data_IF_798386767951
#
_entry.id   IF_798386767951
#
_cell.length_a   1.000
_cell.length_b   1.000
_cell.length_c   1.000
_cell.angle_alpha   90.00
_cell.angle_beta   90.00
_cell.angle_gamma   90.00
#
_symmetry.space_group_name_H-M   'P 1'
#
loop_
_entity.id
_entity.type
_entity.pdbx_description
1 polymer ?
#
# COMPACT_ATOMS: atom_id res chain seq x y z
N UNK A 1 -5.55 -8.63 -24.03
CA UNK A 1 -4.49 -8.39 -23.42
C UNK A 1 -3.82 -9.14 -22.46
N UNK A 2 -2.79 -9.59 -21.88
CA UNK A 2 -2.25 -10.31 -21.03
C UNK A 2 -3.21 -9.93 -19.71
N UNK A 3 -2.96 -9.33 -19.25
CA UNK A 3 -4.01 -8.60 -18.27
C UNK A 3 -5.17 -9.44 -18.13
N UNK A 4 -6.52 -9.02 -19.34
CA UNK A 4 -7.37 -9.92 -19.62
C UNK A 4 -7.78 -10.82 -19.26
N UNK A 5 -6.82 -11.80 -19.61
CA UNK A 5 -6.21 -13.26 -19.20
C UNK A 5 -5.91 -13.74 -18.39
N UNK A 6 -5.26 -12.63 -17.04
CA UNK A 6 -5.19 -12.82 -15.93
C UNK A 6 -6.72 -12.28 -15.00
N UNK A 7 -7.22 -12.12 -15.62
CA UNK A 7 -8.79 -11.59 -15.37
C UNK A 7 -9.76 -12.72 -14.94
N UNK A 8 -9.17 -13.69 -16.45
CA UNK A 8 -10.50 -14.46 -16.54
C UNK A 8 -9.34 -15.96 -15.97
N UNK A 9 -8.12 -15.86 -15.27
CA UNK A 9 -8.02 -17.08 -14.68
C UNK A 9 -9.21 -17.96 -13.65
N UNK A 10 -8.91 -19.24 -13.44
CA UNK A 10 -9.68 -20.04 -13.15
C UNK A 10 -9.88 -19.62 -11.05
N UNK A 11 -11.06 -20.06 -10.77
CA UNK A 11 -11.18 -19.45 -9.36
C UNK A 11 -10.39 -20.15 -8.24
N UNK A 12 -9.86 -20.92 -8.55
CA UNK A 12 -8.64 -21.65 -7.40
C UNK A 12 -7.57 -21.06 -7.61
N UNK A 13 -6.92 -20.62 -8.79
CA UNK A 13 -5.94 -19.67 -8.93
C UNK A 13 -5.74 -18.04 -8.47
N UNK A 14 -6.99 -17.77 -8.85
CA UNK A 14 -7.58 -15.95 -8.43
C UNK A 14 -7.32 -16.03 -6.85
N UNK A 15 -7.89 -17.39 -6.32
CA UNK A 15 -7.85 -17.43 -4.39
C UNK A 15 -6.39 -17.47 -3.81
N UNK A 16 -5.39 -18.01 -4.98
CA UNK A 16 -3.92 -18.27 -4.42
C UNK A 16 -3.56 -17.30 -4.67
N UNK A 17 -3.43 -16.30 -5.60
CA UNK A 17 -2.80 -14.87 -5.74
C UNK A 17 -3.44 -13.95 -5.08
N UNK A 18 -5.07 -14.07 -4.73
CA UNK A 18 -4.98 -13.32 -3.71
C UNK A 18 -4.65 -13.10 -2.30
N UNK A 19 -4.40 -14.64 -1.66
CA UNK A 19 -3.67 -14.52 -0.55
C UNK A 19 -2.27 -14.32 -0.90
N UNK A 20 -1.29 -14.04 -1.56
CA UNK A 20 -0.15 -13.89 -1.79
C UNK A 20 -0.12 -12.18 -2.09
N UNK A 21 -1.06 -11.64 -2.67
CA UNK A 21 -1.01 -10.13 -3.01
C UNK A 21 -1.65 -9.60 -1.39
N UNK A 22 -2.39 -10.61 -0.58
CA UNK A 22 -2.14 -10.13 0.84
C UNK A 22 -1.50 -10.45 1.53
N UNK A 23 -0.35 -10.80 1.49
CA UNK A 23 0.63 -10.41 1.84
C UNK A 23 1.83 -9.92 1.64
N UNK A 24 2.02 -9.41 0.80
CA UNK A 24 2.52 -8.01 -0.06
C UNK A 24 1.98 -6.94 0.61
N UNK A 25 0.42 -6.86 0.55
CA UNK A 25 -0.77 -5.54 1.00
C UNK A 25 0.12 -5.41 2.90
N UNK A 26 0.58 -6.44 3.42
CA UNK A 26 0.89 -6.17 4.70
C UNK A 26 2.16 -5.22 4.55
N UNK A 27 3.06 -6.01 3.84
CA UNK A 27 5.06 -5.06 3.55
C UNK A 27 4.40 -4.03 3.43
N UNK A 28 3.79 -3.90 1.94
CA UNK A 28 3.39 -2.43 1.51
C UNK A 28 2.46 -1.86 2.74
N UNK A 29 1.88 -1.60 3.82
CA UNK A 29 1.09 -1.52 4.94
C UNK A 29 2.42 -0.74 5.88
N UNK A 30 3.49 -1.54 6.02
CA UNK A 30 4.74 -0.99 7.20
C UNK A 30 5.38 -0.07 6.21
N UNK A 31 5.37 0.18 4.84
CA UNK A 31 5.68 1.23 3.72
C UNK A 31 4.77 2.46 4.29
N UNK A 32 3.60 2.60 4.00
CA UNK A 32 3.09 3.61 4.16
C UNK A 32 3.11 4.13 5.67
N UNK A 33 3.08 3.50 6.51
CA UNK A 33 2.95 3.82 7.89
C UNK A 33 4.69 4.21 8.50
N UNK A 34 5.52 4.17 7.49
CA UNK A 34 7.22 4.48 7.46
C UNK A 34 7.01 5.73 6.89
N UNK A 35 6.90 6.06 5.67
CA UNK A 35 6.99 6.72 4.85
C UNK A 35 5.78 8.11 5.12
N UNK A 36 4.52 7.73 5.73
CA UNK A 36 3.75 8.70 6.83
C UNK A 36 4.48 9.68 7.51
N UNK A 37 5.31 9.17 7.93
CA UNK A 37 6.03 10.05 8.93
C UNK A 37 6.84 11.07 8.79
N UNK A 38 7.14 11.15 7.12
CA UNK A 38 8.56 11.87 6.94
C UNK A 38 7.64 13.11 5.38
N UNK A 39 8.37 13.91 5.80
CA UNK A 39 8.00 15.18 4.79
C UNK A 39 8.96 14.91 3.55
N UNK A 40 8.59 14.61 2.13
CA UNK A 40 9.84 14.31 1.43
C UNK A 40 10.52 15.22 0.72
N UNK A 41 9.99 16.76 0.45
CA UNK A 41 11.06 17.59 0.28
C UNK A 41 12.70 17.47 0.95
N UNK A 42 13.19 16.62 -0.33
CA UNK A 42 14.81 17.50 0.36
C UNK A 42 14.72 15.52 0.60
N UNK A 43 14.39 14.71 0.71
CA UNK A 43 14.49 13.10 0.99
C UNK A 43 14.41 12.61 -0.22
N UNK A 44 15.26 12.58 -1.23
CA UNK A 44 15.15 11.39 -2.12
C UNK A 44 15.02 10.16 -2.39
N UNK A 45 15.18 9.81 -0.53
CA UNK A 45 15.21 8.34 -0.30
C UNK A 45 13.77 7.67 0.06
N UNK A 46 12.68 8.99 0.32
CA UNK A 46 11.46 8.56 0.84
C UNK A 46 10.41 8.51 -0.65
N UNK A 47 11.32 10.16 -1.97
CA UNK A 47 10.84 9.60 -2.74
C UNK A 47 10.79 8.42 -3.73
N UNK A 48 11.37 8.15 -3.59
CA UNK A 48 12.18 6.51 -4.71
C UNK A 48 11.58 5.72 -3.85
N UNK A 49 11.42 5.88 -2.25
CA UNK A 49 10.21 4.76 -2.00
C UNK A 49 9.05 4.75 -2.01
N UNK A 50 8.29 5.67 -2.41
CA UNK A 50 7.52 5.78 -2.61
C UNK A 50 7.01 4.99 -4.48
N UNK A 51 8.24 6.21 -5.05
CA UNK A 51 7.68 5.58 -6.53
C UNK A 51 8.17 4.08 -6.44
N UNK A 52 8.80 3.30 -5.82
CA UNK A 52 8.77 1.85 -5.83
C UNK A 52 7.97 1.12 -5.61
N UNK A 53 7.31 1.69 -4.64
CA UNK A 53 5.92 0.99 -4.16
C UNK A 53 4.83 0.87 -4.61
N UNK A 54 4.44 2.21 -5.57
CA UNK A 54 3.64 2.61 -6.74
C UNK A 54 4.08 1.66 -7.78
N UNK A 55 4.92 1.40 -8.74
CA UNK A 55 5.26 0.66 -9.07
C UNK A 55 5.32 -0.96 -9.35
N UNK A 56 5.51 -1.29 -7.60
CA UNK A 56 5.28 -2.73 -7.21
C UNK A 56 3.61 -2.71 -7.35
N UNK A 57 3.03 -2.24 -7.05
CA UNK A 57 1.42 -2.39 -6.58
C UNK A 57 0.77 -2.38 -8.18
N UNK A 58 0.77 -1.53 -9.05
CA UNK A 58 0.84 -2.01 -10.03
C UNK A 58 1.03 -3.20 -10.83
N UNK A 59 2.37 -3.92 -10.55
CA UNK A 59 2.86 -4.99 -10.89
C UNK A 59 1.81 -5.89 -10.59
N UNK A 60 1.34 -5.64 -9.16
CA UNK A 60 0.88 -6.70 -8.22
C UNK A 60 -0.80 -6.96 -9.09
N UNK A 61 -0.80 -6.15 -8.91
CA UNK A 61 -2.19 -5.75 -9.50
C UNK A 61 -2.50 -6.18 -10.59
N UNK A 62 -1.60 -6.16 -11.99
CA UNK A 62 -1.17 -6.83 -13.22
C UNK A 62 -2.20 -8.47 -13.26
N UNK A 63 -1.39 -8.90 -11.62
CA UNK A 63 -1.89 -10.46 -11.71
C UNK A 63 -2.84 -10.76 -11.64
N UNK A 64 -3.88 -9.87 -11.06
CA UNK A 64 -5.12 -9.64 -10.68
C UNK A 64 -6.06 -9.49 -11.88
N UNK A 65 -4.98 -9.33 -13.11
CA UNK A 65 -5.98 -8.46 -14.25
C UNK A 65 -6.50 -7.35 -14.29
N UNK A 66 -5.94 -6.63 -13.16
CA UNK A 66 -6.37 -5.10 -12.73
C UNK A 66 -4.88 -4.19 -12.94
N UNK A 67 -5.55 -2.82 -12.87
CA UNK A 67 -4.28 -1.71 -12.91
C UNK A 67 -4.36 -1.07 -14.39
N UNK A 68 -3.29 -0.56 -14.46
CA UNK A 68 -2.17 0.28 -15.98
C UNK A 68 -2.20 -0.52 -16.61
N UNK A 69 -0.67 -1.91 -16.57
CA UNK A 69 -0.12 -2.74 -17.40
C UNK A 69 -1.54 -3.57 -17.83
N UNK A 70 -0.94 -3.65 -19.23
CA UNK A 70 -1.80 -4.52 -20.06
C UNK A 70 -1.27 -5.51 -20.77
N UNK A 71 0.56 -5.67 -20.83
CA UNK A 71 1.38 -6.65 -21.67
C UNK A 71 2.66 -6.97 -20.85
N UNK A 72 3.10 -8.49 -21.19
CA UNK A 72 4.00 -8.30 -20.24
C UNK A 72 5.01 -6.92 -20.89
N UNK A 73 5.42 -7.12 -21.95
CA UNK A 73 5.81 -5.82 -21.84
C UNK A 73 6.19 -4.53 -21.10
N UNK A 74 5.18 -3.87 -20.23
CA UNK A 74 4.81 -3.12 -19.65
C UNK A 74 5.09 -3.77 -17.97
N UNK A 75 4.96 -4.91 -18.07
CA UNK A 75 5.85 -5.43 -16.12
C UNK A 75 6.89 -5.40 -16.82
N UNK A 76 8.04 -5.35 -17.75
CA UNK A 76 9.13 -6.22 -17.81
C UNK A 76 9.69 -4.21 -17.95
N UNK A 77 8.60 -3.17 -18.38
CA UNK A 77 9.26 -2.00 -18.37
C UNK A 77 9.24 -1.37 -16.67
N UNK A 78 8.13 -2.05 -16.16
CA UNK A 78 7.42 -1.52 -14.92
C UNK A 78 9.15 -1.69 -13.72
N UNK A 79 9.61 -3.62 -13.54
CA UNK A 79 10.79 -4.09 -13.79
C UNK A 79 12.07 -2.92 -13.46
N UNK A 80 12.35 -2.83 -14.86
CA UNK A 80 13.29 -1.81 -15.04
C UNK A 80 13.51 -0.34 -14.54
N UNK A 81 12.48 0.24 -14.33
CA UNK A 81 12.22 1.01 -13.42
C UNK A 81 12.13 1.18 -11.92
N UNK A 82 11.31 0.05 -11.58
CA UNK A 82 11.85 -0.21 -10.09
C UNK A 82 13.60 -1.10 -9.90
N UNK A 83 13.91 -1.06 -11.23
CA UNK A 83 15.93 -1.14 -11.03
C UNK A 83 16.30 0.15 -10.99
N UNK A 84 15.75 0.79 -11.79
CA UNK A 84 16.84 2.17 -12.04
C UNK A 84 16.82 2.77 -10.45
N UNK A 85 14.97 3.14 -10.01
CA UNK A 85 15.00 3.80 -8.45
C UNK A 85 16.03 2.77 -7.27
N UNK A 86 15.85 1.58 -7.52
CA UNK A 86 16.72 0.94 -6.57
C UNK A 86 18.17 1.50 -6.33
N UNK A 87 18.87 1.69 -7.69
CA UNK A 87 20.05 1.91 -7.87
C UNK A 87 20.24 3.28 -7.29
N UNK A 88 19.65 3.99 -7.85
CA UNK A 88 19.37 5.39 -7.22
C UNK A 88 19.33 5.53 -5.70
N UNK A 89 18.36 5.19 -4.93
CA UNK A 89 18.35 4.40 -3.45
C UNK A 89 19.36 3.72 -3.01
N UNK A 90 20.04 3.04 -3.58
CA UNK A 90 21.13 2.54 -2.94
C UNK A 90 22.13 3.36 -2.94
N UNK A 91 22.76 4.33 -4.10
CA UNK A 91 23.75 5.65 -4.07
C UNK A 91 23.68 6.14 -3.04
N UNK A 92 22.17 6.78 -2.59
CA UNK A 92 21.99 7.77 -1.73
C UNK A 92 22.26 7.15 -0.33
N UNK A 93 21.55 5.91 0.41
CA UNK A 93 22.11 5.52 1.22
C UNK A 93 22.88 5.06 1.40
N UNK A 94 23.94 4.77 0.64
CA UNK A 94 25.02 4.57 0.65
C UNK A 94 26.19 5.42 1.18
N UNK A 95 25.85 6.74 0.47
CA UNK A 95 26.35 7.89 0.59
C UNK A 95 25.96 8.15 2.30
N UNK A 96 24.63 8.19 2.84
CA UNK A 96 24.17 8.11 4.08
C UNK A 96 25.24 6.96 4.94
N UNK A 97 25.77 5.97 4.35
CA UNK A 97 25.97 4.86 5.42
C UNK A 97 27.79 5.14 5.69
N UNK A 98 28.30 5.83 4.83
CA UNK A 98 29.82 6.41 4.52
C UNK A 98 30.05 7.99 5.58
N UNK A 99 28.52 8.67 5.46
CA UNK A 99 28.58 9.56 6.64
C UNK A 99 28.61 9.06 7.85
N UNK A 100 28.21 7.18 8.21
CA UNK A 100 27.35 7.01 9.44
C UNK A 100 28.88 6.79 10.61
N UNK A 101 29.14 7.56 11.69
CA UNK A 101 29.62 6.70 12.46
C UNK A 101 29.73 5.92 13.12
N UNK A 102 28.80 5.52 13.51
CA UNK A 102 28.26 4.01 13.94
C UNK A 102 28.64 2.82 13.26
N UNK A 103 29.30 2.11 13.51
CA UNK A 103 30.09 0.72 12.63
C UNK A 103 28.77 -0.12 12.50
N UNK A 104 28.14 -0.55 13.46
CA UNK A 104 26.89 -1.64 13.76
C UNK A 104 25.79 -0.89 12.57
N UNK A 105 25.15 0.35 13.00
CA UNK A 105 24.56 0.66 12.01
C UNK A 105 24.68 1.04 10.58
N UNK A 106 25.83 1.17 10.27
CA UNK A 106 26.82 1.56 8.91
C UNK A 106 26.18 0.16 8.19
N UNK A 107 27.04 -1.16 8.69
CA UNK A 107 26.84 -2.41 8.18
C UNK A 107 25.46 -2.83 8.16
N UNK A 108 24.70 -2.35 8.71
CA UNK A 108 22.92 -3.16 9.04
C UNK A 108 22.48 -2.10 7.61
N UNK A 109 22.64 -1.04 7.59
CA UNK A 109 22.65 -0.32 6.31
C UNK A 109 22.91 -1.14 5.07
N UNK A 110 24.18 -1.06 5.12
CA UNK A 110 24.88 -2.07 3.63
C UNK A 110 24.10 -3.34 3.27
N UNK A 111 23.95 -3.91 4.62
CA UNK A 111 23.18 -5.20 4.49
C UNK A 111 22.00 -5.43 4.07
N UNK A 112 20.93 -4.62 4.18
CA UNK A 112 19.71 -4.20 3.57
C UNK A 112 19.92 -3.53 1.83
N UNK A 113 21.15 -2.77 1.55
CA UNK A 113 21.08 -1.99 0.13
C UNK A 113 21.41 -3.38 -0.25
N UNK A 114 22.30 -4.39 0.11
CA UNK A 114 22.62 -5.95 -1.29
C UNK A 114 21.26 -6.70 -1.60
N UNK A 115 20.32 -6.56 -0.01
CA UNK A 115 19.04 -7.13 -0.23
C UNK A 115 18.32 -6.79 -1.40
N UNK A 116 17.95 -5.11 -1.27
CA UNK A 116 17.60 -4.01 -2.84
C UNK A 116 17.86 -4.97 -3.70
N UNK A 117 19.36 -4.45 -4.31
CA UNK A 117 20.01 -4.86 -5.54
C UNK A 117 19.42 -6.73 -5.80
N UNK A 118 19.50 -8.13 -4.94
CA UNK A 118 18.93 -8.88 -4.90
C UNK A 118 17.54 -9.00 -5.51
N UNK A 119 16.61 -8.55 -4.96
CA UNK A 119 14.81 -8.43 -4.98
C UNK A 119 15.08 -7.89 -5.91
N UNK A 120 15.74 -6.41 -6.54
CA UNK A 120 15.32 -5.98 -7.82
C UNK A 120 15.64 -6.64 -9.20
N UNK A 121 16.79 -7.67 -8.70
CA UNK A 121 17.26 -8.33 -9.78
C UNK A 121 16.19 -9.69 -9.74
N UNK A 122 15.80 -10.32 -8.56
CA UNK A 122 14.80 -11.35 -8.89
C UNK A 122 13.22 -10.87 -9.44
N UNK A 123 12.87 -9.49 -9.09
CA UNK A 123 11.75 -9.25 -9.79
C UNK A 123 12.01 -8.99 -11.49
N UNK A 124 13.11 -8.56 -12.03
CA UNK A 124 13.47 -8.35 -13.21
C UNK A 124 13.38 -9.99 -13.82
N UNK A 125 13.75 -10.98 -13.29
CA UNK A 125 13.47 -12.36 -13.63
C UNK A 125 11.92 -12.74 -13.82
N UNK A 126 11.45 -12.53 -13.00
CA UNK A 126 10.01 -12.94 -12.71
C UNK A 126 9.56 -11.77 -14.00
N UNK A 127 9.53 -10.77 -14.01
CA UNK A 127 8.74 -9.50 -15.34
C UNK A 127 8.91 -10.52 -16.63
N UNK A 128 9.82 -11.18 -16.76
CA UNK A 128 10.02 -11.61 -17.96
C UNK A 128 9.61 -13.01 -18.29
N UNK A 129 9.14 -13.72 -17.44
CA UNK A 129 8.75 -15.30 -17.07
C UNK A 129 7.25 -15.09 -18.29
N UNK A 130 7.18 -15.60 -19.41
CA UNK A 130 5.89 -15.99 -19.66
C UNK A 130 5.06 -16.80 -19.45
N UNK A 131 3.89 -16.27 -18.39
CA UNK A 131 2.59 -17.16 -18.66
C UNK A 131 2.32 -17.97 -19.94
N UNK A 132 2.72 -19.40 -19.87
CA UNK A 132 2.09 -19.94 -21.30
C UNK A 132 0.71 -20.22 -21.18
N UNK A 133 -0.22 -20.00 -22.30
CA UNK A 133 -1.68 -20.38 -22.35
C UNK A 133 -2.00 -21.54 -23.13
N UNK A 134 -2.20 -22.47 -22.46
CA UNK A 134 -2.89 -23.70 -23.60
C UNK A 134 -3.99 -24.14 -23.51
N UNK A 135 -4.58 -24.04 -24.50
CA UNK A 135 -6.34 -24.23 -24.61
C UNK A 135 -6.43 -25.93 -24.60
N UNK A 136 -6.70 -26.24 -23.58
CA UNK A 136 -6.97 -27.93 -24.07
C UNK A 136 -8.61 -27.79 -23.79
N UNK A 137 -9.61 -28.55 -25.00
CA UNK A 137 -10.78 -28.50 -24.55
C UNK A 137 -11.41 -28.07 -24.72
N UNK A 138 -11.14 -26.08 -24.46
CA UNK A 138 -11.93 -25.29 -24.39
C UNK A 138 -11.99 -24.37 -22.90
N UNK A 139 -11.04 -25.34 -22.12
CA UNK A 139 -10.57 -24.44 -20.67
C UNK A 139 -9.26 -24.12 -21.02
N UNK A 140 -9.15 -22.48 -20.59
CA UNK A 140 -7.82 -22.12 -20.99
C UNK A 140 -7.43 -22.40 -19.22
N UNK A 141 -5.93 -23.33 -20.11
CA UNK A 141 -5.18 -24.05 -18.73
C UNK A 141 -4.10 -22.77 -18.53
N UNK A 142 -3.68 -21.93 -17.79
CA UNK A 142 -2.63 -20.94 -17.52
C UNK A 142 -1.46 -21.06 -16.75
N UNK A 143 -0.59 -21.34 -17.42
CA UNK A 143 0.40 -21.90 -16.68
C UNK A 143 1.05 -20.20 -15.64
N UNK A 144 0.03 -19.75 -15.72
CA UNK A 144 0.74 -18.01 -15.04
C UNK A 144 0.42 -17.93 -13.67
N UNK A 145 -0.04 -19.12 -12.93
CA UNK A 145 -0.18 -19.27 -11.50
C UNK A 145 1.35 -18.95 -10.67
N UNK A 146 2.44 -19.79 -11.14
CA UNK A 146 3.61 -19.89 -10.58
C UNK A 146 4.37 -18.74 -10.82
N UNK A 147 4.41 -18.18 -12.54
CA UNK A 147 4.98 -16.92 -12.56
C UNK A 147 4.16 -15.78 -11.94
N UNK A 148 2.97 -16.08 -11.65
CA UNK A 148 2.06 -14.22 -11.29
C UNK A 148 2.72 -14.88 -9.38
N UNK A 149 2.93 -15.79 -8.92
CA UNK A 149 3.43 -15.82 -7.61
C UNK A 149 4.63 -15.89 -7.31
N UNK A 150 5.49 -15.83 -7.76
CA UNK A 150 6.84 -15.19 -7.99
C UNK A 150 6.89 -14.14 -8.13
N UNK A 151 6.64 -13.73 -8.71
CA UNK A 151 6.34 -12.02 -9.16
C UNK A 151 5.64 -11.75 -7.99
N UNK A 152 4.82 -11.64 -7.37
CA UNK A 152 4.73 -10.85 -6.08
C UNK A 152 4.97 -11.41 -5.12
N UNK A 153 5.75 -12.62 -4.79
CA UNK A 153 6.79 -12.76 -3.77
C UNK A 153 8.29 -12.02 -4.20
N UNK A 154 8.65 -12.00 -4.82
CA UNK A 154 9.70 -11.05 -5.31
C UNK A 154 9.39 -9.40 -4.79
N UNK A 155 8.52 -8.79 -5.21
CA UNK A 155 7.36 -7.20 -5.03
C UNK A 155 7.85 -7.39 -3.69
N UNK A 156 6.95 -8.77 -2.65
CA UNK A 156 7.00 -8.39 -1.30
C UNK A 156 8.37 -8.45 -0.62
N UNK A 157 9.86 -9.32 -0.63
CA UNK A 157 10.64 -9.41 -0.34
C UNK A 157 11.21 -7.75 -0.78
N UNK A 158 11.46 -7.54 -1.79
CA UNK A 158 11.72 -5.76 -2.68
C UNK A 158 11.06 -4.93 -1.58
N UNK A 159 9.92 -4.75 -0.88
CA UNK A 159 8.85 -4.26 -0.60
C UNK A 159 9.04 -3.67 1.26
N UNK A 160 9.55 -5.24 1.42
CA UNK A 160 10.16 -5.00 2.72
C UNK A 160 11.71 -4.78 2.98
N UNK A 161 12.62 -4.79 2.04
CA UNK A 161 14.02 -4.70 2.29
C UNK A 161 13.90 -2.84 1.92
N UNK A 162 12.95 -2.42 1.38
CA UNK A 162 12.97 -1.28 1.08
C UNK A 162 12.39 -0.12 2.50
N UNK A 163 11.40 -1.20 3.06
CA UNK A 163 11.15 -0.72 4.43
C UNK A 163 12.05 -0.24 5.50
N UNK A 164 13.64 -1.57 5.03
CA UNK A 164 13.96 -1.59 6.15
C UNK A 164 15.43 -0.48 5.70
N UNK A 165 15.63 -0.25 4.68
CA UNK A 165 16.31 0.68 3.98
C UNK A 165 16.23 2.33 4.91
N UNK A 166 14.76 2.36 4.12
CA UNK A 166 14.33 3.99 4.69
C UNK A 166 14.54 4.01 6.20
N UNK A 167 14.31 2.64 7.66
CA UNK A 167 14.18 3.28 8.63
C UNK A 167 15.66 2.83 8.84
N UNK A 168 16.59 2.31 8.62
CA UNK A 168 18.06 2.12 8.91
C UNK A 168 18.63 3.63 7.83
N UNK A 169 18.15 3.72 7.07
CA UNK A 169 19.07 5.00 6.71
C UNK A 169 18.58 6.89 7.55
N UNK A 170 17.27 6.37 8.25
CA UNK A 170 17.03 7.80 9.37
C UNK A 170 18.05 7.33 10.56
N UNK A 171 18.38 6.24 10.69
CA UNK A 171 19.14 5.51 12.15
C UNK A 171 20.54 6.28 11.64
N UNK A 172 21.09 5.75 10.86
CA UNK A 172 22.56 5.83 10.25
C UNK A 172 22.38 7.91 10.39
N UNK A 173 21.70 8.42 9.74
CA UNK A 173 22.10 10.50 9.90
C UNK A 173 21.42 10.76 11.39
N UNK A 174 20.67 10.01 12.29
CA UNK A 174 20.46 10.49 13.33
C UNK A 174 21.36 10.25 14.05
N UNK A 175 22.79 9.52 13.73
CA UNK A 175 24.10 8.97 14.56
C UNK A 175 24.98 10.05 13.80
N UNK A 176 24.76 10.45 12.76
CA UNK A 176 25.59 11.34 12.33
C UNK A 176 25.31 13.04 12.86
N UNK A 177 24.14 13.39 13.31
CA UNK A 177 23.49 14.32 13.98
C UNK A 177 23.97 14.25 15.11
N UNK A 178 23.98 13.43 15.72
CA UNK A 178 24.50 13.30 17.18
C UNK A 178 25.28 13.64 17.50
N UNK A 179 26.75 12.93 16.86
CA UNK A 179 27.95 13.32 16.87
C UNK A 179 29.01 14.84 16.14
N UNK A 180 28.24 15.57 14.96
CA UNK A 180 28.88 16.44 14.63
C UNK A 180 27.70 17.34 14.69
N UNK A 181 27.00 17.50 14.91
CA UNK A 181 25.65 18.49 15.39
C UNK A 181 25.15 19.31 13.62
N UNK A 182 24.52 20.72 13.74
CA UNK A 182 24.13 21.20 12.90
C UNK A 182 25.50 22.36 12.78
N UNK A 183 26.76 21.81 13.23
CA UNK A 183 27.52 22.71 12.84
C UNK A 183 28.82 21.75 11.63
N UNK A 184 28.07 20.55 11.36
CA UNK A 184 29.12 19.71 10.64
C UNK A 184 29.54 20.91 9.41
N UNK A 185 30.68 20.64 8.83
CA UNK A 185 31.67 20.85 8.35
C UNK A 185 30.48 20.58 6.41
N UNK A 186 30.43 19.37 6.33
CA UNK A 186 29.12 18.76 5.14
C UNK A 186 27.75 18.38 5.69
N UNK A 187 27.13 18.81 5.03
CA UNK A 187 25.65 19.06 4.74
C UNK A 187 25.45 17.31 4.85
N UNK A 188 24.21 16.94 5.78
CA UNK A 188 23.47 15.46 5.59
C UNK A 188 23.33 15.52 4.14
N UNK A 189 23.57 14.37 3.83
CA UNK A 189 23.18 13.75 2.43
C UNK A 189 21.74 13.68 2.17
N UNK A 190 20.86 13.49 3.36
CA UNK A 190 19.01 13.89 2.92
C UNK A 190 18.73 14.31 4.00
N UNK A 191 17.57 15.04 3.93
CA UNK A 191 16.64 16.07 5.06
C UNK A 191 15.34 15.19 5.84
N UNK A 192 15.62 14.42 6.93
CA UNK A 192 14.88 14.12 7.99
C UNK A 192 13.84 14.96 8.14
N UNK A 193 12.74 15.29 7.89
CA UNK A 193 11.71 16.09 8.61
C UNK A 193 10.72 15.97 8.66
N UNK A 194 9.70 15.62 9.95
CA UNK A 194 8.39 15.09 10.46
C UNK A 194 7.67 15.71 9.68
N UNK A 195 6.94 14.77 9.07
CA UNK A 195 5.16 15.34 8.46
C UNK A 195 4.40 15.95 9.46
N UNK A 196 3.91 17.09 9.57
CA UNK A 196 2.79 17.76 10.25
C UNK A 196 2.03 17.05 10.68
N UNK A 197 1.00 16.60 12.12
CA UNK A 197 0.07 15.24 12.00
C UNK A 197 -1.11 15.92 11.50
N UNK A 198 -1.57 15.37 10.58
CA UNK A 198 -3.30 16.01 9.79
C UNK A 198 -4.16 15.86 11.01
N UNK A 199 -4.92 17.22 11.21
CA UNK A 199 -5.95 16.71 12.08
C UNK A 199 -7.18 16.21 11.71
N UNK A 200 -6.88 14.99 12.98
CA UNK A 200 -8.20 14.19 12.49
C UNK A 200 -9.35 14.67 13.26
N UNK A 201 -10.61 15.27 12.34
CA UNK A 201 -11.62 15.38 12.64
C UNK A 201 -12.00 15.21 13.94
N UNK A 202 -12.75 15.86 15.12
CA UNK A 202 -12.58 15.53 16.33
C UNK A 202 -13.76 14.85 16.87
N UNK A 203 -14.78 14.90 15.69
CA UNK A 203 -16.23 14.28 15.63
C UNK A 203 -16.00 13.63 13.74
N UNK A 204 -16.28 12.50 14.00
CA UNK A 204 -17.10 11.70 12.73
C UNK A 204 -18.52 12.47 12.55
N UNK A 205 -18.50 13.03 11.24
CA UNK A 205 -19.74 13.51 10.39
C UNK A 205 -20.06 12.40 10.14
N UNK A 206 -21.57 11.92 10.69
CA UNK A 206 -22.47 10.95 9.93
C UNK A 206 -22.55 11.47 8.56
N UNK A 207 -22.43 10.24 8.08
CA UNK A 207 -22.88 10.64 6.64
C UNK A 207 -24.59 10.69 6.10
N UNK A 208 -24.64 11.38 5.58
CA UNK A 208 -26.08 11.86 5.71
C UNK A 208 -26.99 11.24 5.09
N UNK A 209 -26.71 9.39 4.75
CA UNK A 209 -27.05 8.21 4.64
C UNK A 209 -27.24 7.10 5.83
N UNK A 210 -26.73 7.07 6.94
CA UNK A 210 -27.23 6.86 8.06
C UNK A 210 -27.83 7.25 9.22
N UNK A 211 -28.14 8.41 8.85
CA UNK A 211 -29.50 9.44 9.41
C UNK A 211 -31.15 9.15 9.40
N UNK A 212 -31.06 8.32 7.99
CA UNK A 212 -32.23 8.18 7.35
C UNK A 212 -33.06 6.78 8.00
N UNK A 213 -32.31 6.02 8.78
CA UNK A 213 -32.68 4.90 8.50
C UNK A 213 -33.34 4.53 10.42
N UNK A 214 -33.01 5.77 10.79
CA UNK A 214 -34.07 5.38 12.76
C UNK A 214 -34.89 6.58 13.13
N UNK A 215 -36.05 7.30 12.13
CA UNK A 215 -37.18 7.60 12.59
C UNK A 215 -38.14 6.60 12.38
N UNK A 216 -38.13 5.82 13.52
CA UNK A 216 -39.47 5.21 14.13
C UNK A 216 -40.84 5.94 14.05
N UNK A 217 -41.16 5.68 13.03
CA UNK A 217 -42.85 6.72 13.27
C UNK A 217 -43.28 6.70 13.98
N UNK A 218 -43.53 7.88 14.82
CA UNK A 218 -44.56 8.35 16.28
C UNK A 218 -45.72 7.95 15.62
N UNK A 219 -46.84 7.16 16.24
CA UNK A 219 -48.21 6.92 15.83
C UNK A 219 -48.84 8.07 16.10
N UNK A 220 -49.60 8.75 14.57
CA UNK A 220 -50.26 9.58 13.82
C UNK A 220 -50.95 9.85 15.30
N UNK A 221 -51.16 10.81 15.70
CA UNK A 221 -52.64 11.12 16.87
C UNK A 221 -53.64 11.96 15.58
N UNK A 222 -54.60 10.80 15.75
CA UNK A 222 -56.02 10.54 15.41
C UNK A 222 -56.99 12.23 16.37
N UNK A 223 -57.04 12.93 15.27
CA UNK A 223 -57.95 14.69 16.01
C UNK A 223 -59.18 13.74 16.11
N UNK A 224 -59.73 13.88 17.42
CA UNK A 224 -61.04 13.79 17.88
C UNK A 224 -62.08 14.68 18.13
N UNK A 225 -62.91 15.22 17.27
CA UNK A 225 -63.69 16.50 17.74
C UNK A 225 -63.76 16.41 19.11
N UNK A 226 -63.80 17.30 20.36
CA UNK A 226 -64.55 17.90 21.53
C UNK A 226 -65.55 17.14 21.48
N UNK A 227 -66.72 17.80 20.53
CA UNK A 227 -68.10 16.98 21.06
C UNK A 227 -68.18 15.20 21.16
N UNK A 228 -67.37 14.74 20.02
CA UNK A 228 -67.04 13.01 19.78
C UNK A 228 -66.76 12.56 21.46
N UNK A 229 -65.98 13.03 21.81
CA UNK A 229 -64.95 13.14 23.62
C UNK A 229 -66.42 13.38 24.43
N UNK A 230 -67.39 14.51 24.42
CA UNK A 230 -68.14 14.68 25.27
C UNK A 230 -69.64 13.33 25.00
N UNK A 231 -69.45 13.12 23.33
CA UNK A 231 -71.30 12.07 23.64
C UNK A 231 -70.39 10.75 24.34
N UNK A 232 -69.29 10.43 24.35
CA UNK A 232 -68.55 9.11 24.99
C UNK A 232 -69.07 9.17 26.26
N UNK A 233 -68.49 10.20 27.00
CA UNK A 233 -69.03 10.39 28.55
C UNK A 233 -70.46 10.23 28.70
N UNK A 234 -71.36 10.76 27.86
CA UNK A 234 -72.80 10.73 28.78
C UNK A 234 -73.82 9.68 28.79
N UNK A 235 -73.44 8.47 28.02
CA UNK A 235 -73.86 7.07 27.90
C UNK A 235 -73.88 6.45 29.18
N UNK A 236 -73.35 6.83 30.39
CA UNK A 236 -74.08 6.48 31.99
C UNK A 236 -74.82 6.95 32.56
N UNK A 237 -76.32 7.01 32.07
CA UNK A 237 -76.69 7.26 33.37
C UNK A 237 -77.99 7.46 33.03
N UNK A 238 -78.88 6.18 33.27
CA UNK A 238 -79.99 5.71 33.07
C UNK A 238 -80.18 4.45 33.10
N UNK A 239 -81.36 3.54 34.53
CA UNK A 239 -81.56 2.25 34.37
C UNK A 239 -82.08 1.54 33.54
#
# INVERSE_FOLDING_TARGET
SVQAIMAQLPQEEKAKIAEQVESFRQEKSKLDAEVAKWDDNGNDIIVLAKQMCMIMMEMTDFTRGKGPLKNSSDVINAAKKIAEAGSRMDKLARAVADQCPDSACKQDLLAYLQRIALYCHQLNICSKVKAEVQNLGGELIVSGLDSATSLIQAAKNLMNAVVLTVKASYVASTKYQKVYGTAAVNSPVVSWRMKAPEKKPLVKREKPEECQTRVRRGSQKKHISPVQALSEFKAMDSF
#
